data_IF_257315323295
#
_entry.id   IF_257315323295
#
_cell.length_a   1.000
_cell.length_b   1.000
_cell.length_c   1.000
_cell.angle_alpha   90.00
_cell.angle_beta   90.00
_cell.angle_gamma   90.00
#
_symmetry.space_group_name_H-M   'P 1'
#
loop_
_entity.id
_entity.type
_entity.pdbx_description
1 polymer ?
#
# COMPACT_ATOMS: atom_id res chain seq x y z
N UNK A 1 1.63 -13.57 -4.35
CA UNK A 1 0.53 -12.13 -5.67
C UNK A 1 0.57 -12.50 -7.31
N UNK A 2 -0.55 -12.39 -7.54
CA UNK A 2 -0.63 -13.00 -8.75
C UNK A 2 -0.12 -11.57 -9.55
N UNK A 3 1.26 -11.61 -9.96
CA UNK A 3 1.58 -10.02 -10.74
C UNK A 3 1.55 -10.90 -12.70
N UNK A 4 0.54 -9.46 -13.22
CA UNK A 4 0.31 -9.34 -15.36
C UNK A 4 0.97 -7.89 -15.75
N UNK A 5 2.05 -8.11 -16.03
CA UNK A 5 2.35 -6.21 -17.05
C UNK A 5 2.84 -5.73 -16.14
N UNK A 6 3.56 -6.17 -14.97
CA UNK A 6 4.30 -5.40 -13.88
C UNK A 6 3.49 -4.69 -12.57
N UNK A 7 2.12 -5.17 -12.65
CA UNK A 7 0.85 -4.60 -11.10
C UNK A 7 0.50 -5.85 -11.03
N UNK A 8 0.01 -5.85 -9.79
CA UNK A 8 -0.64 -7.13 -9.42
C UNK A 8 -2.38 -7.15 -10.13
N UNK A 9 -2.82 -8.74 -10.78
CA UNK A 9 -4.05 -8.71 -11.52
C UNK A 9 -4.93 -9.31 -10.66
N UNK A 10 -5.33 -7.66 -9.89
CA UNK A 10 -6.68 -7.91 -9.11
C UNK A 10 -7.63 -8.90 -9.66
N UNK A 11 -7.99 -9.51 -10.83
CA UNK A 11 -9.08 -10.67 -11.04
C UNK A 11 -8.46 -11.55 -10.55
N UNK A 12 -7.66 -12.41 -10.38
CA UNK A 12 -6.73 -13.41 -10.03
C UNK A 12 -6.46 -13.54 -8.38
N UNK A 13 -6.87 -12.08 -7.68
CA UNK A 13 -6.52 -11.89 -5.98
C UNK A 13 -7.49 -12.72 -5.67
N UNK A 14 -7.28 -13.62 -4.42
CA UNK A 14 -7.95 -14.03 -3.70
C UNK A 14 -8.09 -13.73 -1.82
N UNK A 15 -9.12 -13.28 -1.75
CA UNK A 15 -9.28 -12.37 -0.11
C UNK A 15 -10.22 -11.03 -0.52
N UNK A 16 -10.61 -10.28 0.94
CA UNK A 16 -11.24 -9.25 0.62
C UNK A 16 -10.58 -8.11 0.04
N UNK A 17 -10.34 -7.67 -1.53
CA UNK A 17 -10.25 -6.59 -2.57
C UNK A 17 -11.34 -5.75 -2.18
N UNK A 18 -10.92 -4.72 -2.06
CA UNK A 18 -11.38 -3.22 -2.03
C UNK A 18 -10.96 -1.82 -3.00
N UNK A 19 -10.90 -1.08 -3.86
CA UNK A 19 -10.54 -0.48 -4.46
C UNK A 19 -11.76 0.80 -4.78
N UNK A 20 -11.05 2.08 -4.55
CA UNK A 20 -11.54 3.65 -4.70
C UNK A 20 -10.04 4.36 -5.75
N UNK A 21 -10.76 4.84 -6.49
CA UNK A 21 -10.48 6.05 -7.46
C UNK A 21 -10.50 7.24 -6.61
N UNK A 22 -9.24 8.13 -6.33
CA UNK A 22 -9.46 9.37 -5.79
C UNK A 22 -8.23 10.05 -6.67
N UNK A 23 -8.69 11.05 -6.86
CA UNK A 23 -8.38 12.43 -7.82
C UNK A 23 -7.21 13.43 -7.08
N UNK A 24 -7.43 13.74 -6.10
CA UNK A 24 -7.13 14.47 -5.20
C UNK A 24 -6.06 13.81 -4.39
N UNK A 25 -4.79 14.39 -4.70
CA UNK A 25 -3.71 13.66 -3.97
C UNK A 25 -3.72 13.79 -2.42
N UNK A 26 -4.00 14.66 -1.60
CA UNK A 26 -3.57 14.65 -0.55
C UNK A 26 -5.01 14.25 0.10
N UNK A 27 -5.91 13.69 -0.37
CA UNK A 27 -6.58 12.79 0.07
C UNK A 27 -6.84 10.94 0.00
N UNK A 28 -5.51 11.24 -1.16
CA UNK A 28 -5.49 10.06 -1.59
C UNK A 28 -4.24 9.22 -0.43
N UNK A 29 -3.30 10.71 -0.22
CA UNK A 29 -2.03 10.37 0.85
C UNK A 29 -2.78 10.02 2.04
N UNK A 30 -3.85 11.09 2.15
CA UNK A 30 -4.64 10.58 3.89
C UNK A 30 -5.52 9.31 4.31
N UNK A 31 -5.87 9.03 2.72
CA UNK A 31 -6.91 8.01 2.62
C UNK A 31 -5.90 6.59 3.08
N UNK A 32 -4.39 6.54 2.29
CA UNK A 32 -3.99 5.47 2.48
C UNK A 32 -2.79 5.24 3.55
N UNK A 33 -3.04 6.44 4.64
CA UNK A 33 -2.63 6.36 5.78
C UNK A 33 -3.51 5.54 6.63
N UNK A 34 -4.68 6.30 6.54
CA UNK A 34 -5.75 5.52 7.32
C UNK A 34 -5.87 3.84 7.35
N UNK A 35 -5.76 3.90 6.16
CA UNK A 35 -5.39 2.36 5.59
C UNK A 35 -4.97 1.36 6.21
N UNK A 36 -3.28 1.93 5.88
CA UNK A 36 -2.41 1.57 6.37
C UNK A 36 -2.62 1.55 8.10
N UNK A 37 -2.68 2.11 8.97
CA UNK A 37 -3.10 2.24 10.30
C UNK A 37 -4.00 1.57 10.57
N UNK A 38 -5.55 1.52 10.45
CA UNK A 38 -6.34 0.37 10.38
C UNK A 38 -5.52 -0.93 10.43
N UNK A 39 -4.78 -1.21 9.86
CA UNK A 39 -4.17 -2.72 9.75
C UNK A 39 -2.61 -3.02 10.21
N UNK A 40 -2.08 -1.75 10.49
CA UNK A 40 -0.73 -2.40 11.60
C UNK A 40 -1.03 -2.91 12.92
N UNK A 41 -0.92 -3.88 13.16
CA UNK A 41 -0.43 -4.53 14.38
C UNK A 41 0.84 -3.83 15.63
N UNK A 42 0.22 -3.45 16.74
CA UNK A 42 0.74 -2.62 17.55
C UNK A 42 2.51 -3.55 18.00
N UNK A 43 3.55 -3.00 17.43
CA UNK A 43 5.09 -3.62 17.50
C UNK A 43 5.36 -4.04 15.99
N UNK A 44 4.49 -4.42 15.01
CA UNK A 44 4.84 -5.16 13.97
C UNK A 44 5.19 -3.60 12.54
N UNK A 45 5.87 -4.06 12.01
CA UNK A 45 6.25 -2.75 11.10
C UNK A 45 5.65 -3.33 9.70
N UNK A 46 5.38 -2.00 8.53
CA UNK A 46 5.47 -1.63 7.41
C UNK A 46 6.39 -1.68 6.73
N UNK A 47 6.58 -2.89 5.36
CA UNK A 47 7.20 -2.58 4.49
C UNK A 47 6.67 -2.18 3.51
N UNK A 48 7.54 -1.10 2.55
CA UNK A 48 7.47 -0.62 1.53
C UNK A 48 8.34 -1.12 0.07
N UNK A 49 7.68 -0.85 -1.12
CA UNK A 49 8.02 -1.07 -2.29
C UNK A 49 7.79 -0.20 -3.36
N UNK A 50 8.50 0.45 -3.73
CA UNK A 50 7.56 1.44 -5.51
C UNK A 50 8.59 0.47 -6.47
N UNK A 51 7.63 0.26 -7.41
CA UNK A 51 8.03 -0.02 -8.72
C UNK A 51 8.80 0.48 -9.82
N UNK A 52 9.68 1.38 -9.52
CA UNK A 52 10.65 1.80 -10.45
C UNK A 52 11.69 2.91 -10.10
N UNK A 53 10.78 3.97 -9.66
CA UNK A 53 11.71 5.08 -9.32
C UNK A 53 12.47 4.89 -7.94
N UNK A 54 11.86 4.64 -6.76
CA UNK A 54 12.61 4.41 -5.47
C UNK A 54 13.57 3.17 -5.84
N UNK A 55 14.82 3.52 -5.18
CA UNK A 55 15.88 2.39 -5.76
C UNK A 55 15.79 1.16 -4.62
N UNK A 56 15.30 1.55 -3.40
CA UNK A 56 15.34 1.01 -2.15
C UNK A 56 14.08 0.89 -1.34
N UNK A 57 13.78 -0.13 -0.69
CA UNK A 57 12.54 -0.62 0.31
C UNK A 57 12.33 0.91 1.59
N UNK A 58 11.58 0.57 1.90
CA UNK A 58 11.43 1.57 3.28
C UNK A 58 10.85 0.61 4.40
N UNK A 59 10.86 0.56 5.79
CA UNK A 59 10.61 0.32 6.92
C UNK A 59 10.25 0.91 7.83
N UNK A 60 9.02 0.97 8.07
CA UNK A 60 8.95 1.63 9.26
C UNK A 60 7.59 1.13 10.20
N UNK A 61 7.20 1.99 11.37
CA UNK A 61 6.55 1.65 12.49
C UNK A 61 5.01 2.54 12.49
N UNK A 62 3.85 1.89 13.80
CA UNK A 62 2.89 2.74 13.70
C UNK A 62 3.21 4.02 14.18
N UNK A 63 3.83 4.53 14.46
CA UNK A 63 4.15 5.86 14.85
C UNK A 63 4.83 6.90 13.20
N UNK A 64 5.07 6.49 12.58
CA UNK A 64 5.60 7.21 11.26
C UNK A 64 4.71 6.67 10.27
N UNK A 65 3.55 5.81 10.18
CA UNK A 65 2.74 6.01 9.19
C UNK A 65 2.53 7.19 8.26
N UNK A 66 1.93 8.22 9.20
CA UNK A 66 1.56 9.32 8.23
C UNK A 66 3.04 10.25 7.82
N UNK A 67 3.68 10.31 8.50
CA UNK A 67 5.16 11.20 7.23
C UNK A 67 5.43 9.92 6.86
N UNK A 68 5.92 9.06 6.62
CA UNK A 68 6.68 7.96 5.69
C UNK A 68 5.86 7.75 4.58
N UNK A 69 4.51 7.55 4.89
CA UNK A 69 3.47 7.17 3.39
C UNK A 69 3.60 8.44 2.75
N UNK A 70 2.72 10.06 3.32
CA UNK A 70 2.99 10.67 2.61
C UNK A 70 4.50 10.92 1.71
N UNK A 71 5.70 11.19 2.60
CA UNK A 71 6.72 11.86 2.22
C UNK A 71 7.05 10.41 0.26
N UNK A 72 6.96 9.20 0.69
CA UNK A 72 7.02 8.07 -0.16
C UNK A 72 5.71 8.16 -1.45
N UNK A 73 4.64 8.84 -0.59
CA UNK A 73 3.75 9.36 -1.99
C UNK A 73 3.64 10.44 -2.67
N UNK A 74 4.76 11.18 -2.45
CA UNK A 74 5.81 12.59 -3.26
C UNK A 74 6.44 11.82 -4.65
N UNK A 75 6.74 10.42 -4.54
CA UNK A 75 7.32 9.51 -5.91
C UNK A 75 6.65 9.82 -6.83
N UNK A 76 6.62 9.49 -7.95
CA UNK A 76 5.22 9.67 -8.81
C UNK A 76 5.27 8.27 -9.28
N UNK A 77 5.33 6.93 -8.61
CA UNK A 77 5.16 5.65 -8.93
C UNK A 77 3.94 5.03 -8.43
N UNK A 78 3.97 3.71 -8.00
CA UNK A 78 2.95 2.20 -7.68
C UNK A 78 3.56 2.56 -6.59
N UNK A 79 3.12 2.24 -5.41
CA UNK A 79 3.53 1.84 -4.32
C UNK A 79 2.80 0.58 -3.64
N UNK A 80 3.66 0.11 -2.74
CA UNK A 80 3.17 -1.30 -2.02
C UNK A 80 3.87 -1.09 -0.68
N UNK A 81 2.08 -1.19 0.14
CA UNK A 81 2.45 -0.99 1.62
C UNK A 81 2.00 -2.35 2.27
N UNK A 82 2.81 -3.13 2.79
CA UNK A 82 2.53 -4.43 2.79
C UNK A 82 2.64 -4.76 4.31
N UNK A 83 2.14 -5.47 5.62
CA UNK A 83 2.22 -6.38 6.31
C UNK A 83 3.55 -7.34 6.80
N UNK A 84 4.16 -7.11 7.36
CA UNK A 84 5.52 -7.78 7.53
C UNK A 84 5.21 -9.42 7.27
N UNK A 85 3.96 -9.86 8.15
CA UNK A 85 3.21 -11.25 8.20
C UNK A 85 2.53 -11.52 6.33
N UNK A 86 2.45 -10.39 5.43
CA UNK A 86 1.70 -10.56 4.28
C UNK A 86 0.50 -10.93 4.36
N UNK A 87 -0.10 -10.36 5.20
CA UNK A 87 -1.89 -10.41 5.70
C UNK A 87 -2.77 -9.65 5.04
N UNK A 88 -1.97 -8.38 4.62
CA UNK A 88 -2.58 -7.47 4.22
C UNK A 88 -1.67 -6.63 3.32
N UNK A 89 -2.31 -5.96 2.15
CA UNK A 89 -1.43 -5.09 1.22
C UNK A 89 -1.93 -3.76 0.99
N UNK A 90 -1.54 -2.33 1.24
CA UNK A 90 -2.34 -1.37 0.28
C UNK A 90 -1.42 -0.75 -0.95
N UNK A 91 -2.20 -1.41 -1.95
CA UNK A 91 -1.90 -0.42 -3.21
C UNK A 91 -1.68 1.30 -3.35
N UNK A 92 -0.91 2.40 -3.76
CA UNK A 92 -1.49 2.92 -4.03
C UNK A 92 -1.01 3.20 -5.49
N UNK A 93 -1.45 3.66 -6.82
CA UNK A 93 -0.81 3.90 -7.99
C UNK A 93 -0.43 5.45 -8.31
N UNK A 94 0.44 6.15 -8.84
CA UNK A 94 0.35 6.98 -9.51
C UNK A 94 -1.02 7.48 -10.16
N UNK A 95 -1.55 6.71 -11.10
CA UNK A 95 -2.74 7.41 -11.76
C UNK A 95 -3.91 7.56 -10.77
N UNK A 96 -3.90 7.36 -9.22
CA UNK A 96 -5.01 7.62 -8.09
C UNK A 96 -5.72 6.46 -7.95
N UNK A 97 -5.37 5.11 -8.19
CA UNK A 97 -5.96 4.09 -7.66
C UNK A 97 -5.41 3.60 -6.19
N UNK A 98 -6.38 3.40 -5.16
CA UNK A 98 -6.34 2.74 -4.12
C UNK A 98 -6.50 1.36 -3.96
N UNK A 99 -5.82 0.69 -3.82
CA UNK A 99 -6.46 -0.94 -3.56
C UNK A 99 -6.01 -1.40 -2.74
N UNK A 100 -6.75 -2.27 -1.84
CA UNK A 100 -6.57 -2.78 -0.14
C UNK A 100 -6.99 -4.24 -0.19
N UNK A 101 -6.20 -4.91 -0.10
CA UNK A 101 -6.49 -6.86 0.02
C UNK A 101 -5.97 -6.88 1.47
N UNK A 102 -7.19 -7.31 2.38
CA UNK A 102 -7.07 -8.10 3.38
C UNK A 102 -6.75 -9.68 2.74
N UNK A 103 -5.77 -10.27 3.34
CA UNK A 103 -5.41 -11.85 2.56
C UNK A 103 -6.41 -12.55 3.90
N UNK A 104 -7.50 -13.68 3.64
CA UNK A 104 -7.60 -14.40 4.56
C UNK A 104 -6.15 -15.41 5.03
N UNK A 105 -5.78 -15.63 6.44
CA UNK A 105 -5.37 -16.28 6.36
C UNK A 105 -5.48 -17.77 5.92
N UNK A 106 -4.07 -18.30 5.60
CA UNK A 106 -4.38 -20.02 5.07
C UNK A 106 -4.12 -20.75 6.40
#
# INVERSE_FOLDING_TARGET
MPFSAGKIDWSRVVGRHQHWRIDDERLLAESASREIRARIKSGSVVEHVGDGLSPYGVRFTESEVDSVTVALLEVPEHHYFLAEDRSWVVVVSFEGDLDVLDRASA
#
